data_IF_155995028006
#
_entry.id   IF_155995028006
#
_cell.length_a   1.000
_cell.length_b   1.000
_cell.length_c   1.000
_cell.angle_alpha   90.00
_cell.angle_beta   90.00
_cell.angle_gamma   90.00
#
_symmetry.space_group_name_H-M   'P 1'
#
loop_
_entity.id
_entity.type
_entity.pdbx_description
1 polymer ?
#
# COMPACT_ATOMS: atom_id res chain seq x y z
N UNK A 1 -13.88 1.84 -14.64
CA UNK A 1 -15.12 2.51 -13.00
C UNK A 1 -14.57 1.69 -12.08
N UNK A 2 -13.46 1.80 -11.55
CA UNK A 2 -12.83 1.13 -10.30
C UNK A 2 -13.43 0.97 -9.32
N UNK A 3 -15.38 0.81 -8.25
CA UNK A 3 -15.87 1.01 -7.79
C UNK A 3 -15.81 2.42 -7.02
N UNK A 4 -15.93 2.40 -5.79
CA UNK A 4 -15.97 3.63 -4.80
C UNK A 4 -14.68 4.24 -4.47
N UNK A 5 -15.31 5.53 -4.03
CA UNK A 5 -13.59 6.47 -4.33
C UNK A 5 -12.68 6.17 -4.20
N UNK A 6 -11.54 6.40 -5.26
CA UNK A 6 -10.28 6.03 -4.94
C UNK A 6 -9.75 6.86 -3.75
N UNK A 7 -9.18 6.51 -2.51
CA UNK A 7 -8.50 6.84 -1.87
C UNK A 7 -7.47 7.46 -1.61
N UNK A 8 -6.24 6.39 -2.62
CA UNK A 8 -5.09 6.78 -2.53
C UNK A 8 -4.56 6.54 -4.42
N UNK A 9 -3.65 7.64 -4.83
CA UNK A 9 -2.81 7.31 -6.30
C UNK A 9 -1.29 7.32 -5.61
N UNK A 10 -0.66 6.48 -5.96
CA UNK A 10 0.86 6.54 -5.85
C UNK A 10 1.21 6.17 -7.30
N UNK A 11 2.30 7.00 -8.20
CA UNK A 11 3.22 6.38 -8.93
C UNK A 11 4.78 5.88 -8.64
N UNK A 12 5.26 4.29 -8.22
CA UNK A 12 6.11 3.59 -8.23
C UNK A 12 6.77 3.32 -9.03
N UNK A 13 7.97 2.65 -9.14
CA UNK A 13 8.39 1.75 -10.08
C UNK A 13 8.64 0.60 -9.07
N UNK A 14 7.70 -0.12 -9.16
CA UNK A 14 7.69 -1.31 -8.11
C UNK A 14 8.29 -2.46 -8.44
N UNK A 15 8.96 -2.92 -9.97
CA UNK A 15 9.42 -3.65 -10.49
C UNK A 15 10.77 -3.47 -10.74
N UNK A 16 11.01 -2.28 -10.65
CA UNK A 16 12.49 -1.98 -10.95
C UNK A 16 13.14 -1.86 -12.00
N UNK A 17 12.01 -1.97 -13.23
CA UNK A 17 12.39 -1.71 -14.83
C UNK A 17 12.80 -0.22 -15.17
N UNK A 18 12.79 0.73 -14.08
CA UNK A 18 12.70 2.30 -14.27
C UNK A 18 11.86 2.98 -14.98
N UNK A 19 10.81 2.49 -14.88
CA UNK A 19 9.11 2.71 -15.15
C UNK A 19 8.62 2.95 -14.82
N UNK A 20 7.64 3.68 -14.06
CA UNK A 20 6.89 3.46 -12.78
C UNK A 20 5.14 3.04 -12.95
N UNK A 21 5.06 2.39 -12.53
CA UNK A 21 3.33 1.88 -12.25
C UNK A 21 2.59 2.76 -11.36
N UNK A 22 0.88 2.79 -11.67
CA UNK A 22 0.11 3.38 -11.32
C UNK A 22 -0.28 2.53 -10.31
N UNK A 23 -0.06 2.93 -8.73
CA UNK A 23 -1.10 1.61 -7.75
C UNK A 23 -2.30 2.90 -7.24
N UNK A 24 -3.57 2.44 -7.47
CA UNK A 24 -4.74 2.73 -6.81
C UNK A 24 -5.10 2.46 -5.69
N UNK A 25 -5.58 3.00 -4.65
CA UNK A 25 -6.30 2.37 -3.19
C UNK A 25 -7.64 2.49 -3.46
N UNK A 26 -8.12 1.46 -3.80
CA UNK A 26 -10.17 1.84 -3.47
C UNK A 26 -10.75 1.50 -2.45
N UNK A 27 -11.62 2.21 -2.18
CA UNK A 27 -12.68 1.71 -1.11
C UNK A 27 -13.63 0.54 -0.97
N UNK A 28 -13.35 0.12 -2.49
CA UNK A 28 -13.85 -1.49 -2.62
C UNK A 28 -13.05 -2.54 -2.32
N UNK A 29 -11.72 -2.49 -1.35
CA UNK A 29 -11.28 -3.38 -0.56
C UNK A 29 -10.01 -3.61 -1.74
N UNK A 30 -9.71 -2.89 -3.04
CA UNK A 30 -8.72 -3.84 -4.39
C UNK A 30 -7.41 -2.43 -3.84
N UNK A 31 -5.95 -2.87 -4.20
CA UNK A 31 -5.09 -2.35 -4.73
C UNK A 31 -4.86 -2.88 -6.31
N UNK A 32 -5.13 -1.80 -6.91
CA UNK A 32 -5.02 -2.23 -8.50
C UNK A 32 -3.05 -1.53 -8.79
N UNK A 33 -2.66 -2.49 -9.69
CA UNK A 33 -1.87 -1.75 -10.50
C UNK A 33 -2.15 -1.65 -11.84
N UNK A 34 -1.16 -0.45 -12.46
CA UNK A 34 -1.28 -0.25 -13.51
C UNK A 34 0.25 0.24 -14.27
N UNK A 35 -0.46 -0.41 -16.06
CA UNK A 35 1.11 0.55 -16.51
C UNK A 35 0.97 1.68 -16.77
N UNK A 36 2.05 2.44 -17.22
CA UNK A 36 2.03 3.66 -17.55
C UNK A 36 1.07 4.40 -18.23
N UNK A 37 0.31 3.68 -19.14
CA UNK A 37 -0.80 3.67 -20.32
C UNK A 37 -1.98 3.92 -19.10
N UNK A 38 -2.39 3.61 -18.56
CA UNK A 38 -3.56 3.08 -17.85
C UNK A 38 -4.20 1.39 -17.85
N UNK A 39 -3.37 0.65 -18.52
CA UNK A 39 -3.88 -1.05 -18.47
C UNK A 39 -3.52 -1.79 -17.47
N UNK A 40 -4.54 -2.27 -17.07
CA UNK A 40 -4.48 -3.19 -16.04
C UNK A 40 -3.55 -4.21 -16.36
N UNK A 41 -2.46 -4.29 -14.70
CA UNK A 41 -1.45 -5.32 -14.98
C UNK A 41 -1.88 -6.41 -13.54
N UNK A 42 -2.08 -5.90 -12.86
CA UNK A 42 -2.76 -6.70 -11.42
C UNK A 42 -4.25 -6.29 -10.76
N UNK A 43 -4.55 -6.59 -10.26
CA UNK A 43 -5.95 -6.24 -8.76
C UNK A 43 -5.59 -7.00 -7.69
N UNK A 44 -5.41 -7.12 -6.53
CA UNK A 44 -5.72 -7.61 -5.37
C UNK A 44 -5.96 -7.14 -4.17
N UNK A 45 -7.43 -8.05 -3.88
CA UNK A 45 -8.42 -7.75 -2.71
C UNK A 45 -7.82 -7.98 -1.43
N UNK A 46 -7.63 -7.01 -0.80
CA UNK A 46 -7.06 -6.91 0.84
C UNK A 46 -8.56 -6.94 1.82
N UNK A 47 -9.72 -7.29 1.28
CA UNK A 47 -10.67 -7.05 2.42
C UNK A 47 -11.56 -5.99 2.63
N UNK A 48 -11.59 -5.01 3.57
CA UNK A 48 -12.28 -3.88 3.60
C UNK A 48 -11.63 -3.21 2.52
N UNK A 49 -12.26 -1.58 2.74
CA UNK A 49 -11.70 -0.74 1.91
C UNK A 49 -10.04 -0.37 2.17
N UNK A 50 -9.04 -0.09 1.13
CA UNK A 50 -8.06 0.29 1.37
C UNK A 50 -7.86 1.58 1.30
N UNK A 51 -7.73 2.08 2.48
CA UNK A 51 -7.34 3.34 2.34
C UNK A 51 -6.02 4.07 2.07
N UNK A 52 -4.78 3.34 2.12
CA UNK A 52 -3.77 4.17 1.93
C UNK A 52 -2.64 2.31 1.50
N UNK A 53 -1.57 3.26 0.30
CA UNK A 53 -0.40 2.44 -0.53
C UNK A 53 0.75 3.38 -0.21
N UNK A 54 1.85 2.85 0.23
CA UNK A 54 3.27 3.23 0.03
C UNK A 54 4.18 2.48 -0.60
N UNK A 55 5.39 3.06 -1.02
CA UNK A 55 6.16 1.81 -1.62
C UNK A 55 7.93 1.93 -1.09
N UNK A 56 8.09 1.00 -0.41
CA UNK A 56 9.50 1.44 -0.25
C UNK A 56 10.50 -0.14 -0.29
N UNK A 57 11.75 0.13 -0.87
CA UNK A 57 12.45 -0.81 -1.48
C UNK A 57 11.35 -1.84 -2.22
N UNK A 58 10.85 -1.67 -3.56
CA UNK A 58 9.82 -2.15 -4.46
C UNK A 58 8.83 -3.00 -3.40
N UNK A 59 8.64 -3.15 -1.84
CA UNK A 59 7.89 -3.53 -1.14
C UNK A 59 6.69 -2.34 -1.12
N UNK A 60 5.39 -3.15 -1.78
CA UNK A 60 4.30 -2.32 -1.83
C UNK A 60 3.43 -2.82 -0.30
N UNK A 61 3.15 -1.54 -0.15
CA UNK A 61 2.77 -1.61 1.72
C UNK A 61 1.38 -0.69 1.60
N UNK A 62 -0.03 -1.60 2.07
CA UNK A 62 -1.18 -1.12 2.17
C UNK A 62 -2.05 -0.66 3.64
N UNK A 63 -2.77 -0.12 3.42
CA UNK A 63 -3.03 0.04 4.59
C UNK A 63 -4.63 -0.51 4.95
N UNK A 64 -5.60 -1.08 5.31
CA UNK A 64 -6.82 -1.07 5.46
C UNK A 64 -7.67 -0.71 6.35
N UNK A 65 -8.96 -0.82 6.21
CA UNK A 65 -9.84 -0.08 7.19
C UNK A 65 -10.07 -1.14 8.72
N UNK A 66 -10.43 -2.44 8.62
CA UNK A 66 -10.13 -3.37 9.55
C UNK A 66 -8.70 -2.91 10.13
N UNK A 67 -7.53 -2.12 9.83
CA UNK A 67 -6.75 -1.84 10.84
C UNK A 67 -5.69 -3.39 9.84
N UNK A 68 -5.62 -3.38 9.07
CA UNK A 68 -4.29 -4.75 8.72
C UNK A 68 -3.90 -4.02 7.93
N UNK A 69 -2.52 -4.20 7.94
CA UNK A 69 -1.40 -3.68 6.88
C UNK A 69 -0.80 -5.04 5.94
N UNK A 70 -0.76 -4.86 4.80
CA UNK A 70 -0.41 -6.37 4.08
C UNK A 70 1.23 -5.37 3.27
N UNK A 71 1.70 -6.15 3.10
CA UNK A 71 3.43 -6.01 2.50
C UNK A 71 3.11 -7.19 1.09
N UNK A 72 3.14 -6.53 -0.02
CA UNK A 72 3.10 -7.24 -1.25
C UNK A 72 4.68 -7.01 -1.88
N UNK A 73 4.62 -8.17 -2.87
CA UNK A 73 5.52 -7.83 -4.02
C UNK A 73 5.30 -7.16 -5.32
N UNK A 74 5.82 -6.61 -6.33
CA UNK A 74 5.85 -5.97 -7.52
C UNK A 74 4.53 -6.71 -8.01
N UNK A 75 4.45 -8.01 -7.90
CA UNK A 75 3.37 -8.66 -8.98
C UNK A 75 2.11 -8.69 -7.70
N UNK A 76 1.81 -8.37 -6.43
CA UNK A 76 0.83 -8.32 -6.01
C UNK A 76 0.15 -9.38 -5.06
N UNK A 77 1.60 -10.00 -4.88
CA UNK A 77 1.60 -11.46 -4.10
C UNK A 77 2.07 -10.89 -2.50
N UNK A 78 1.17 -11.51 -1.67
CA UNK A 78 1.00 -11.07 -0.36
C UNK A 78 2.73 -11.95 0.34
N UNK A 79 3.42 -10.63 0.53
CA UNK A 79 4.33 -11.36 1.62
C UNK A 79 4.58 -11.44 3.29
N UNK A 80 3.63 -10.62 3.71
CA UNK A 80 3.15 -10.40 5.21
C UNK A 80 2.39 -9.57 5.29
N UNK A 81 1.56 -9.67 6.36
CA UNK A 81 0.29 -8.96 7.53
C UNK A 81 0.47 -8.94 8.49
N UNK A 82 0.16 -7.68 9.22
CA UNK A 82 0.15 -7.38 10.52
C UNK A 82 -1.29 -6.58 10.81
N UNK A 83 -2.44 -7.00 11.86
CA UNK A 83 -3.29 -6.38 12.51
C UNK A 83 -2.44 -5.16 13.29
N UNK A 84 -2.67 -3.69 13.27
CA UNK A 84 -2.57 -2.86 14.27
C UNK A 84 -3.38 -2.33 15.21
N UNK A 85 -4.92 -2.42 14.99
CA UNK A 85 -5.94 -2.52 15.61
C UNK A 85 -6.75 -1.57 15.92
N UNK A 86 -6.48 -1.06 14.64
CA UNK A 86 -7.32 0.28 14.23
C UNK A 86 -7.13 0.84 12.95
N UNK A 87 -8.28 0.92 11.80
CA UNK A 87 -8.02 1.61 11.53
C UNK A 87 -6.54 2.28 10.11
N UNK A 88 -6.15 1.81 9.24
CA UNK A 88 -4.83 2.64 8.83
C UNK A 88 -5.48 3.47 8.07
N UNK A 89 -5.14 4.97 8.46
CA UNK A 89 -5.30 5.75 7.53
C UNK A 89 -4.37 6.78 6.79
N UNK A 90 -3.10 6.53 7.03
CA UNK A 90 -1.86 6.80 6.73
C UNK A 90 -0.91 6.05 6.66
N UNK A 91 -0.72 6.07 5.15
CA UNK A 91 1.20 5.19 5.47
C UNK A 91 2.08 6.67 4.79
N UNK A 92 3.50 6.51 5.80
CA UNK A 92 4.61 6.73 4.79
C UNK A 92 5.69 5.81 5.12
N UNK A 93 6.61 6.02 4.17
CA UNK A 93 8.43 4.91 4.48
C UNK A 93 8.92 6.39 4.29
N UNK A 94 10.27 5.70 5.24
CA UNK A 94 10.97 6.51 5.39
C UNK A 94 12.33 5.86 5.25
N UNK A 95 14.05 6.51 5.24
CA UNK A 95 15.13 5.33 5.42
C UNK A 95 15.70 6.10 6.84
N UNK A 96 16.06 5.17 7.71
CA UNK A 96 16.57 5.78 8.71
C UNK A 96 18.17 5.07 8.86
N UNK A 97 18.97 5.86 8.92
CA UNK A 97 20.35 5.01 9.29
C UNK A 97 20.97 3.70 8.01
N UNK A 98 20.39 4.02 6.94
CA UNK A 98 19.69 3.69 5.87
C UNK A 98 19.28 1.80 6.00
N UNK A 99 18.36 1.96 6.94
CA UNK A 99 17.29 1.18 6.87
C UNK A 99 15.80 1.18 6.24
N UNK A 100 14.87 0.82 5.52
CA UNK A 100 13.66 0.96 5.43
C UNK A 100 12.52 1.11 6.52
N UNK A 101 12.17 2.22 7.14
CA UNK A 101 10.83 2.37 8.58
C UNK A 101 9.77 2.69 7.74
N UNK A 102 8.98 1.65 7.97
CA UNK A 102 7.54 2.11 7.59
C UNK A 102 6.90 2.84 8.51
N UNK A 103 5.79 4.10 8.58
CA UNK A 103 4.78 4.96 9.59
C UNK A 103 3.40 4.36 8.93
N UNK A 104 3.07 4.22 10.09
CA UNK A 104 1.30 3.70 9.76
C UNK A 104 0.77 4.57 11.20
N UNK A 105 -0.68 5.96 10.60
CA UNK A 105 -1.16 6.58 11.30
C UNK A 105 -2.57 5.68 11.37
N UNK A 106 -3.15 5.79 12.56
CA UNK A 106 -4.23 4.78 13.01
C UNK A 106 -5.23 6.02 13.30
N UNK A 107 -6.66 5.55 12.66
CA UNK A 107 -7.88 6.24 13.36
C UNK A 107 -8.05 6.82 14.51
N UNK A 108 -7.37 6.25 15.69
CA UNK A 108 -7.51 6.24 16.60
C UNK A 108 -6.56 7.09 17.67
N UNK A 109 -5.76 7.57 16.45
CA UNK A 109 -4.85 8.79 17.09
C UNK A 109 -3.69 8.46 17.14
N UNK A 110 -2.84 6.95 17.31
CA UNK A 110 -2.08 6.59 17.30
C UNK A 110 -0.99 6.59 16.12
N UNK A 111 0.28 6.95 16.00
CA UNK A 111 1.27 6.35 15.14
C UNK A 111 2.19 5.83 15.30
N UNK A 112 2.30 4.79 14.37
CA UNK A 112 3.23 3.67 14.36
C UNK A 112 4.48 3.45 13.81
N UNK A 113 5.54 3.11 14.45
CA UNK A 113 6.45 3.13 13.33
C UNK A 113 7.20 1.51 13.48
N UNK A 114 7.90 1.26 12.30
CA UNK A 114 8.53 -0.46 12.47
C UNK A 114 9.48 -0.43 11.36
N UNK A 115 10.10 -1.29 11.13
CA UNK A 115 11.44 -1.97 9.96
C UNK A 115 10.32 -2.54 9.19
N UNK A 116 10.75 -1.79 7.81
CA UNK A 116 9.79 -2.81 6.55
C UNK A 116 9.99 -4.34 6.36
N UNK A 117 11.24 -4.86 6.33
CA UNK A 117 11.41 -6.44 7.25
C UNK A 117 11.99 -6.92 8.18
#
# INVERSE_FOLDING_TARGET
>A
NYGYPVERILCADVNGDGRPEVLLASGTGYLYCLDPSGHLLWARRLGLAVHDVTVSDRLIVVGTEDGDLHALDAAGKALWSKRLGASVTKLASLTVAGQPVLIAGLADGHLLAFPAR
#
